data_IF_409335107797
#
_entry.id   IF_409335107797
#
_cell.length_a   1.000
_cell.length_b   1.000
_cell.length_c   1.000
_cell.angle_alpha   90.00
_cell.angle_beta   90.00
_cell.angle_gamma   90.00
#
_symmetry.space_group_name_H-M   'P 1'
#
loop_
_entity.id
_entity.type
_entity.pdbx_description
1 polymer ?
#
# COMPACT_ATOMS: atom_id res chain seq x y z
N UNK A 1 32.37 16.00 2.05
CA UNK A 1 32.34 14.76 2.87
C UNK A 1 31.17 14.02 2.89
N UNK A 2 30.83 12.72 2.40
CA UNK A 2 30.46 11.74 1.86
C UNK A 2 28.79 12.07 1.65
N UNK A 3 28.44 11.83 0.54
CA UNK A 3 26.88 12.20 0.79
C UNK A 3 26.23 10.71 0.07
N UNK A 4 27.38 9.90 0.49
CA UNK A 4 26.55 8.46 -0.12
C UNK A 4 26.54 7.38 1.20
N UNK A 5 25.73 6.94 1.24
CA UNK A 5 25.59 5.98 2.39
C UNK A 5 25.56 4.48 2.09
N UNK A 6 25.91 3.50 2.79
CA UNK A 6 25.96 2.24 2.47
C UNK A 6 24.84 1.84 3.64
N UNK A 7 23.72 1.06 2.67
CA UNK A 7 22.57 0.84 3.04
C UNK A 7 22.64 -1.23 3.12
N UNK A 8 21.65 -2.06 3.30
CA UNK A 8 21.21 -3.18 3.06
C UNK A 8 19.81 -3.34 3.16
N UNK A 9 19.64 -3.92 1.60
CA UNK A 9 18.69 -4.41 1.06
C UNK A 9 17.87 -5.81 1.36
N UNK A 10 16.75 -5.62 1.74
CA UNK A 10 16.18 -7.04 1.64
C UNK A 10 15.22 -7.61 0.47
N UNK A 11 15.34 -8.45 -0.16
CA UNK A 11 15.15 -8.46 -1.38
C UNK A 11 14.17 -9.73 -1.21
N UNK A 12 13.23 -10.31 -0.60
CA UNK A 12 12.78 -11.39 -0.06
C UNK A 12 13.61 -12.49 0.29
N UNK A 13 14.00 -13.32 -0.04
CA UNK A 13 15.00 -14.55 0.68
C UNK A 13 17.16 -13.99 0.13
N UNK A 14 16.96 -12.78 -0.41
CA UNK A 14 18.31 -11.91 -0.56
C UNK A 14 18.53 -10.98 0.00
N UNK A 15 19.98 -10.40 0.28
CA UNK A 15 20.20 -9.49 0.37
C UNK A 15 21.73 -9.25 0.03
N UNK A 16 21.31 -7.88 -0.27
CA UNK A 16 22.46 -6.74 -0.78
C UNK A 16 22.75 -5.51 -0.28
N UNK A 17 24.16 -5.27 -0.23
CA UNK A 17 24.57 -3.93 0.41
C UNK A 17 24.94 -3.00 -0.36
N UNK A 18 24.20 -2.12 -1.04
CA UNK A 18 24.63 -0.86 -1.82
C UNK A 18 24.48 0.17 -1.16
N UNK A 19 25.60 1.13 -2.27
CA UNK A 19 25.82 2.52 -1.87
C UNK A 19 24.93 3.56 -2.84
N UNK A 20 24.31 4.33 -1.81
CA UNK A 20 23.11 5.17 -2.24
C UNK A 20 23.63 6.61 -1.70
N UNK A 21 22.98 7.41 -2.61
CA UNK A 21 22.80 8.70 -2.27
C UNK A 21 22.12 8.94 -1.06
N UNK A 22 23.10 10.11 -0.40
CA UNK A 22 21.74 10.98 1.24
C UNK A 22 20.55 11.45 0.12
N UNK A 23 19.08 11.43 0.70
CA UNK A 23 18.28 11.91 0.47
C UNK A 23 17.07 11.02 -0.33
N UNK A 24 18.19 10.25 -1.10
CA UNK A 24 16.96 8.93 -2.20
C UNK A 24 16.06 8.64 -1.55
N UNK A 25 15.06 8.81 -2.30
CA UNK A 25 13.70 8.16 -2.28
C UNK A 25 13.62 6.55 -2.02
N UNK A 26 13.03 5.88 -1.60
CA UNK A 26 13.01 4.16 -1.40
C UNK A 26 12.14 3.88 -2.87
N UNK A 27 11.45 5.00 -2.88
CA UNK A 27 10.62 4.23 -4.39
C UNK A 27 11.37 4.58 -5.73
N UNK A 28 12.77 4.76 -5.87
CA UNK A 28 13.79 4.91 -6.63
C UNK A 28 14.58 3.66 -6.80
N UNK A 29 14.96 2.95 -5.78
CA UNK A 29 15.55 1.91 -5.50
C UNK A 29 14.44 0.60 -5.99
N UNK A 30 12.98 0.65 -5.47
CA UNK A 30 12.10 0.38 -5.65
C UNK A 30 11.90 -0.43 -6.98
N UNK A 31 11.95 0.30 -7.28
CA UNK A 31 11.93 0.67 -9.55
C UNK A 31 12.87 -0.04 -10.15
N UNK A 32 14.42 0.53 -9.23
CA UNK A 32 15.41 -0.92 -9.96
C UNK A 32 15.55 -1.93 -9.67
N UNK A 33 14.73 -2.47 -8.02
CA UNK A 33 15.11 -3.94 -7.96
C UNK A 33 13.63 -4.43 -7.59
N UNK A 34 12.63 -4.10 -9.11
CA UNK A 34 11.06 -4.48 -9.08
C UNK A 34 11.21 -6.29 -9.99
N UNK A 35 12.04 -6.23 -10.27
CA UNK A 35 12.28 -7.80 -10.96
C UNK A 35 12.42 -8.93 -10.42
N UNK A 36 12.85 -8.54 -8.67
CA UNK A 36 13.01 -9.59 -7.44
C UNK A 36 11.79 -9.94 -6.80
N UNK A 37 10.38 -8.97 -7.51
CA UNK A 37 9.34 -9.12 -6.62
C UNK A 37 8.36 -10.06 -7.73
N UNK A 38 7.32 -10.51 -7.33
CA UNK A 38 5.92 -11.38 -8.18
C UNK A 38 4.72 -10.53 -8.06
N UNK A 39 5.16 -9.34 -7.81
CA UNK A 39 3.44 -8.11 -7.70
C UNK A 39 4.34 -6.85 -7.50
N UNK A 40 3.76 -5.65 -7.72
CA UNK A 40 4.53 -4.53 -7.34
C UNK A 40 4.93 -4.38 -6.23
N UNK A 41 6.22 -3.58 -5.53
CA UNK A 41 6.31 -3.52 -4.29
C UNK A 41 5.92 -1.83 -4.22
N UNK A 42 4.81 -2.41 -2.88
CA UNK A 42 3.57 -0.86 -2.91
C UNK A 42 4.29 -0.30 -1.08
N UNK A 43 5.67 -0.89 -0.53
CA UNK A 43 5.54 -0.62 0.72
C UNK A 43 7.18 -0.97 1.29
N UNK A 44 7.59 -0.47 2.42
CA UNK A 44 8.90 -0.59 2.95
C UNK A 44 9.01 -0.76 3.99
N UNK A 45 9.92 -1.81 4.98
CA UNK A 45 10.33 -1.35 6.23
C UNK A 45 11.86 -0.54 6.50
N UNK A 46 12.07 -0.08 7.08
CA UNK A 46 13.70 0.76 7.41
C UNK A 46 13.67 0.48 8.41
N UNK A 47 14.64 -0.07 8.98
CA UNK A 47 14.80 -0.30 10.22
C UNK A 47 13.83 -1.45 11.21
N UNK A 48 12.99 -2.35 10.48
CA UNK A 48 11.76 -2.86 10.74
C UNK A 48 10.57 -2.14 11.15
N UNK A 49 10.93 -0.39 10.54
CA UNK A 49 9.55 -0.28 11.05
C UNK A 49 8.61 0.07 9.35
N UNK A 50 7.60 0.37 9.02
CA UNK A 50 7.03 0.12 7.93
C UNK A 50 6.98 1.43 7.72
N UNK A 51 7.26 1.55 6.88
CA UNK A 51 7.35 3.16 5.57
C UNK A 51 6.89 3.48 4.53
N UNK A 52 6.13 4.28 3.81
CA UNK A 52 6.06 4.39 2.77
C UNK A 52 7.65 4.51 1.75
N UNK A 53 7.03 4.62 0.79
CA UNK A 53 8.07 4.40 -0.38
C UNK A 53 8.57 5.93 -0.83
N UNK A 54 8.21 7.03 -0.91
CA UNK A 54 8.28 7.94 -0.94
C UNK A 54 9.07 8.70 0.36
N UNK A 55 9.35 7.66 1.26
CA UNK A 55 10.52 8.14 2.32
C UNK A 55 11.85 8.37 1.45
N UNK A 56 12.33 9.24 2.47
CA UNK A 56 13.90 9.51 2.27
C UNK A 56 14.65 8.92 2.93
N UNK A 57 15.90 8.18 2.02
CA UNK A 57 17.07 7.64 3.22
C UNK A 57 18.00 9.08 3.51
N UNK A 58 18.58 8.77 4.71
CA UNK A 58 19.22 9.86 5.32
C UNK A 58 20.10 9.60 5.91
N UNK A 59 20.04 8.37 6.91
CA UNK A 59 20.89 7.68 7.32
C UNK A 59 21.53 6.16 6.95
N UNK A 60 22.57 5.37 7.59
CA UNK A 60 22.60 4.17 6.95
C UNK A 60 21.57 3.05 7.65
N UNK A 61 20.77 2.31 6.98
CA UNK A 61 20.06 1.44 7.31
C UNK A 61 19.91 0.07 6.74
N UNK A 62 18.93 -0.62 7.53
CA UNK A 62 18.27 -1.78 6.26
C UNK A 62 16.74 -1.52 5.80
N UNK A 63 17.05 -1.91 4.39
CA UNK A 63 15.43 -1.67 3.47
C UNK A 63 14.69 -3.08 3.27
N UNK A 64 13.49 -3.27 3.94
CA UNK A 64 13.12 -4.31 3.22
C UNK A 64 11.98 -4.23 2.82
N UNK A 65 12.10 -3.98 1.06
CA UNK A 65 10.53 -4.31 0.31
C UNK A 65 9.41 -5.47 0.50
N UNK A 66 8.24 -4.75 0.69
CA UNK A 66 7.10 -5.53 0.53
C UNK A 66 5.91 -4.94 -0.25
N UNK A 67 5.88 -6.70 -1.45
CA UNK A 67 4.95 -6.25 -2.35
C UNK A 67 3.67 -6.99 -1.94
N UNK A 68 2.44 -7.48 -2.98
CA UNK A 68 1.33 -7.81 -2.44
C UNK A 68 1.34 -9.76 -2.34
N UNK A 69 2.64 -9.88 -2.59
CA UNK A 69 2.79 -11.35 -1.82
C UNK A 69 2.82 -11.46 -0.14
N UNK A 70 3.34 -10.41 0.12
CA UNK A 70 3.96 -9.88 1.95
C UNK A 70 2.31 -9.85 2.49
N UNK A 71 2.31 -10.52 3.64
CA UNK A 71 1.20 -10.40 4.69
C UNK A 71 0.65 -8.82 5.13
N UNK A 72 1.94 -7.77 5.43
CA UNK A 72 2.03 -6.80 5.58
C UNK A 72 1.91 -5.84 4.38
N UNK A 73 1.92 -6.40 3.16
CA UNK A 73 1.45 -5.51 1.78
C UNK A 73 0.44 -6.00 1.14
N UNK A 74 -0.30 -6.71 1.43
CA UNK A 74 -1.77 -7.30 1.43
C UNK A 74 -2.84 -6.45 2.47
N UNK A 75 -2.34 -6.22 3.91
CA UNK A 75 -2.68 -5.20 4.64
C UNK A 75 -2.91 -3.81 4.55
N UNK A 76 -1.62 -3.27 3.87
CA UNK A 76 -1.94 -2.24 3.22
C UNK A 76 -2.50 -1.86 1.71
N UNK A 77 -2.66 -2.73 1.38
CA UNK A 77 -3.74 -2.79 0.10
C UNK A 77 -4.76 -3.25 -0.15
N UNK A 78 -4.98 -3.83 0.73
CA UNK A 78 -6.74 -3.54 0.99
C UNK A 78 -7.27 -2.38 2.15
N UNK A 79 -6.29 -2.15 3.29
CA UNK A 79 -6.67 -0.50 4.10
C UNK A 79 -6.83 0.20 2.98
N UNK A 80 -5.87 0.31 1.76
CA UNK A 80 -6.43 1.66 0.53
C UNK A 80 -7.56 1.51 -0.21
N UNK A 81 -7.50 0.12 -0.36
CA UNK A 81 -8.70 -0.08 -0.77
C UNK A 81 -10.17 -0.01 0.00
N UNK A 82 -9.99 -0.14 1.04
CA UNK A 82 -11.15 0.41 1.96
C UNK A 82 -11.10 2.21 2.10
N UNK A 83 -10.30 2.93 2.02
CA UNK A 83 -10.53 4.37 1.72
C UNK A 83 -10.88 4.37 0.49
N UNK A 84 -10.54 4.13 -0.86
CA UNK A 84 -11.35 4.60 -1.79
C UNK A 84 -12.80 3.68 -1.98
N UNK A 85 -12.93 2.95 -0.82
CA UNK A 85 -14.52 2.55 -1.05
C UNK A 85 -15.22 3.27 0.03
N UNK A 86 -14.77 3.81 0.73
CA UNK A 86 -15.32 4.99 1.90
C UNK A 86 -15.22 6.19 0.70
N UNK A 87 -14.66 6.83 0.35
CA UNK A 87 -14.50 7.87 -0.34
C UNK A 87 -15.50 7.97 -1.28
N UNK A 88 -15.79 6.85 -2.34
CA UNK A 88 -16.91 6.23 -3.75
C UNK A 88 -18.05 6.68 -2.61
N UNK A 89 -18.35 6.24 -1.88
CA UNK A 89 -19.59 6.05 -0.89
C UNK A 89 -19.61 7.15 -0.69
N UNK A 90 -19.08 7.99 0.08
CA UNK A 90 -19.09 9.74 0.83
C UNK A 90 -19.15 10.23 -0.63
N UNK A 91 -19.11 9.89 -2.11
CA UNK A 91 -19.07 10.91 -3.19
C UNK A 91 -20.25 10.36 -4.04
N UNK A 92 -21.15 9.47 -3.83
CA UNK A 92 -22.35 8.79 -4.66
C UNK A 92 -23.78 8.40 -3.76
N UNK A 93 -23.18 8.54 -2.12
CA UNK A 93 -24.31 8.04 -1.20
C UNK A 93 -23.93 9.22 0.08
N UNK A 94 -23.83 10.50 0.03
CA UNK A 94 -23.14 11.19 0.91
C UNK A 94 -24.45 11.49 2.43
N UNK A 95 -25.44 10.72 2.29
CA UNK A 95 -26.28 10.35 3.56
C UNK A 95 -26.12 9.25 4.23
N UNK A 96 -25.32 8.08 3.83
CA UNK A 96 -25.55 7.04 3.85
C UNK A 96 -24.23 7.08 4.67
N UNK A 97 -24.10 6.49 5.93
CA UNK A 97 -22.54 5.77 6.42
C UNK A 97 -21.95 4.03 5.94
N UNK A 98 -21.49 4.31 4.99
CA UNK A 98 -20.50 2.77 5.27
C UNK A 98 -20.36 2.52 6.48
N UNK A 99 -20.19 1.26 6.15
CA UNK A 99 -19.13 0.93 7.40
C UNK A 99 -18.67 -0.76 7.45
N UNK A 100 -17.58 -0.59 8.04
CA UNK A 100 -16.87 -2.16 7.42
C UNK A 100 -16.74 -2.82 8.61
N UNK A 101 -17.18 -4.26 8.37
CA UNK A 101 -18.12 -5.23 9.12
C UNK A 101 -16.65 -6.42 9.64
N UNK A 102 -16.74 -7.45 8.85
CA UNK A 102 -15.76 -8.66 9.39
C UNK A 102 -14.87 -9.12 7.94
N UNK A 103 -13.94 -9.19 8.45
CA UNK A 103 -12.70 -9.95 7.09
C UNK A 103 -13.48 -11.08 6.69
N UNK A 104 -14.09 -10.99 5.38
CA UNK A 104 -13.95 -12.31 4.39
C UNK A 104 -13.30 -12.96 3.38
N UNK A 105 -12.31 -13.98 4.19
CA UNK A 105 -11.61 -14.61 3.12
C UNK A 105 -10.11 -13.33 2.85
N UNK A 106 -10.29 -12.98 1.36
CA UNK A 106 -9.19 -11.55 1.16
C UNK A 106 -10.00 -10.48 1.03
N UNK A 107 -11.24 -10.24 1.48
CA UNK A 107 -11.94 -9.14 1.46
C UNK A 107 -12.30 -8.80 3.12
N UNK A 108 -13.43 -7.85 2.84
CA UNK A 108 -14.14 -7.34 3.80
C UNK A 108 -15.48 -7.19 2.98
N UNK A 109 -16.82 -7.63 4.25
CA UNK A 109 -18.09 -7.27 4.02
C UNK A 109 -18.08 -5.88 5.12
N UNK A 110 -18.89 -5.31 4.20
CA UNK A 110 -19.54 -4.00 4.04
C UNK A 110 -21.05 -3.46 4.24
N UNK A 111 -21.60 -2.39 4.77
CA UNK A 111 -22.65 -2.18 5.24
C UNK A 111 -22.91 -1.09 4.65
N UNK A 112 -24.27 -0.22 4.49
CA UNK A 112 -24.81 0.80 4.76
C UNK A 112 -25.53 0.79 5.56
N UNK A 113 -25.64 1.31 7.33
CA UNK A 113 -26.10 1.31 8.41
C UNK A 113 -27.49 2.12 8.16
N UNK A 114 -27.55 2.62 7.25
CA UNK A 114 -29.02 3.78 7.64
C UNK A 114 -29.95 3.22 6.15
N UNK A 115 -29.32 2.28 5.20
CA UNK A 115 -30.20 1.74 4.42
C UNK A 115 -29.68 0.58 3.79
N UNK A 116 -30.44 -0.60 3.43
CA UNK A 116 -29.38 -1.69 3.04
C UNK A 116 -29.41 -0.83 1.43
N UNK A 117 -28.15 -1.99 0.56
CA UNK A 117 -27.81 -1.23 -0.76
C UNK A 117 -28.48 -2.25 -1.82
N UNK A 118 -28.82 -1.66 -3.34
CA UNK A 118 -29.64 -2.22 -3.82
C UNK A 118 -27.90 -3.30 -4.79
N UNK A 119 -28.63 -4.16 -5.85
CA UNK A 119 -27.77 -4.43 -6.71
C UNK A 119 -27.02 -3.24 -7.78
N UNK A 120 -27.78 -2.14 -8.23
CA UNK A 120 -27.77 -1.46 -8.59
C UNK A 120 -26.85 -0.16 -8.53
N UNK A 121 -27.06 0.12 -6.89
CA UNK A 121 -25.92 1.00 -6.38
C UNK A 121 -24.87 0.39 -6.09
N UNK A 122 -24.50 -0.48 -6.07
CA UNK A 122 -23.78 -1.43 -5.58
C UNK A 122 -22.35 -1.54 -7.25
N UNK A 123 -22.99 -1.36 -8.54
CA UNK A 123 -22.19 -1.22 -9.84
C UNK A 123 -22.07 0.63 -9.84
N UNK A 124 -22.87 1.18 -9.13
CA UNK A 124 -22.55 2.86 -9.03
C UNK A 124 -21.57 2.93 -8.33
N UNK A 125 -21.06 2.22 -7.16
CA UNK A 125 -20.17 2.46 -6.12
C UNK A 125 -18.85 1.82 -6.49
N UNK A 126 -18.91 0.76 -7.60
CA UNK A 126 -17.63 0.21 -8.57
C UNK A 126 -16.94 0.92 -9.28
N UNK A 127 -17.85 1.89 -9.97
CA UNK A 127 -17.75 2.34 -10.87
C UNK A 127 -17.08 3.69 -10.51
N UNK A 128 -17.94 4.69 -9.03
CA UNK A 128 -16.71 5.58 -8.40
C UNK A 128 -15.86 5.44 -7.85
N UNK A 129 -15.56 4.15 -7.66
CA UNK A 129 -14.30 3.68 -7.06
C UNK A 129 -13.09 3.00 -8.16
N UNK A 130 -13.66 3.03 -9.24
CA UNK A 130 -12.71 2.76 -10.34
C UNK A 130 -12.43 4.18 -10.47
N UNK A 131 -13.25 5.43 -10.74
CA UNK A 131 -12.92 6.76 -10.89
C UNK A 131 -12.17 7.56 -9.97
N UNK A 132 -12.12 6.76 -9.24
CA UNK A 132 -10.68 7.66 -8.04
C UNK A 132 -9.74 7.23 -8.27
N UNK A 133 -8.97 5.87 -9.31
CA UNK A 133 -8.23 4.69 -9.28
C UNK A 133 -7.64 5.60 -10.44
#
# INVERSE_FOLDING_TARGET
MDDILKITLILKDKVKNVEVKRGIKVIELAEEYKDYFSTHIISCKINNALKDLRTPINEECKVEFLDLADPDGMLIYRRTLTFIAFMAANRRFPNRRLSIMHSLGPGYYFEFVDTPIYPHELLLLQEEMKDII
#
